data_IF_041257967197
#
_entry.id   IF_041257967197
#
_cell.length_a   1.000
_cell.length_b   1.000
_cell.length_c   1.000
_cell.angle_alpha   90.00
_cell.angle_beta   90.00
_cell.angle_gamma   90.00
#
_symmetry.space_group_name_H-M   'P 1'
#
loop_
_entity.id
_entity.type
_entity.pdbx_description
1 polymer ?
#
# COMPACT_ATOMS: atom_id res chain seq x y z
N UNK A 1 -11.51 48.51 19.84
CA UNK A 1 -11.76 48.14 18.15
C UNK A 1 -11.29 46.57 19.01
N UNK A 2 -11.83 45.73 18.89
CA UNK A 2 -11.69 44.45 19.86
C UNK A 2 -11.00 43.48 18.03
N UNK A 3 -9.98 42.94 18.32
CA UNK A 3 -9.33 42.27 17.89
C UNK A 3 -9.76 40.99 17.56
N UNK A 4 -11.20 40.62 17.15
CA UNK A 4 -11.89 39.09 17.13
C UNK A 4 -11.21 38.28 16.48
N UNK A 5 -10.20 37.64 16.88
CA UNK A 5 -9.03 36.67 15.98
C UNK A 5 -10.23 35.32 15.96
N UNK A 6 -10.01 35.06 14.71
CA UNK A 6 -10.75 34.07 14.12
C UNK A 6 -9.64 32.64 14.87
N UNK A 7 -10.21 31.74 15.80
CA UNK A 7 -9.87 30.85 16.35
C UNK A 7 -10.44 29.38 15.74
N UNK A 8 -9.68 28.75 15.38
CA UNK A 8 -9.87 27.35 15.18
C UNK A 8 -9.93 26.10 16.08
N UNK A 9 -10.78 25.41 16.52
CA UNK A 9 -10.93 24.39 17.30
C UNK A 9 -10.37 23.29 17.18
N UNK A 10 -8.88 22.20 17.03
CA UNK A 10 -8.57 21.28 16.55
C UNK A 10 -9.23 20.05 17.42
N UNK A 11 -9.98 18.76 16.56
CA UNK A 11 -10.61 17.75 17.29
C UNK A 11 -9.44 16.86 17.61
N UNK A 12 -8.22 17.20 17.30
CA UNK A 12 -7.31 16.18 17.27
C UNK A 12 -6.41 16.49 18.93
N UNK A 13 -6.36 17.12 19.10
CA UNK A 13 -5.29 17.58 20.84
C UNK A 13 -6.76 18.68 21.26
N UNK A 14 -7.71 19.21 21.26
CA UNK A 14 -8.58 19.98 21.69
C UNK A 14 -8.59 21.09 22.31
N UNK A 15 -7.75 22.07 21.38
CA UNK A 15 -6.88 23.00 21.68
C UNK A 15 -7.20 23.86 20.26
N UNK A 16 -7.44 25.22 20.35
CA UNK A 16 -8.12 25.79 20.13
C UNK A 16 -6.25 26.89 19.42
N UNK A 17 -6.54 27.16 17.88
CA UNK A 17 -5.43 27.71 17.36
C UNK A 17 -5.91 28.73 16.54
N UNK A 18 -4.85 29.65 16.08
CA UNK A 18 -5.00 30.72 14.99
C UNK A 18 -5.42 30.14 13.49
N UNK A 19 -6.32 30.75 12.75
CA UNK A 19 -5.86 30.36 11.59
C UNK A 19 -4.65 30.14 10.48
N UNK A 20 -4.07 31.08 10.46
CA UNK A 20 -2.56 30.80 10.57
C UNK A 20 -1.76 29.35 10.84
N UNK A 21 -2.42 28.60 12.24
CA UNK A 21 -1.34 27.33 12.19
C UNK A 21 -2.44 25.88 12.18
N UNK A 22 -3.36 26.39 11.03
CA UNK A 22 -4.43 25.48 10.82
C UNK A 22 -4.39 25.21 9.30
N UNK A 23 -4.47 23.97 9.17
CA UNK A 23 -4.53 23.35 7.61
C UNK A 23 -6.03 22.98 7.88
N UNK A 24 -6.50 23.26 6.21
CA UNK A 24 -7.65 23.12 5.52
C UNK A 24 -7.62 21.48 4.45
N UNK A 25 -7.91 20.76 4.78
CA UNK A 25 -7.87 19.57 3.30
C UNK A 25 -8.70 19.94 2.74
N UNK A 26 -8.27 19.50 1.71
CA UNK A 26 -9.14 20.24 -0.05
C UNK A 26 -10.42 19.65 -0.46
N UNK A 27 -10.30 18.01 -0.20
CA UNK A 27 -11.24 17.18 -0.25
C UNK A 27 -12.57 17.29 0.46
N UNK A 28 -12.26 17.23 1.87
CA UNK A 28 -13.31 17.19 3.08
C UNK A 28 -13.84 18.45 3.52
N UNK A 29 -12.95 19.54 3.43
CA UNK A 29 -12.81 20.98 3.65
C UNK A 29 -13.00 21.13 5.50
N UNK A 30 -12.44 19.52 6.20
CA UNK A 30 -12.08 19.38 7.95
C UNK A 30 -10.78 20.06 8.11
N UNK A 31 -10.76 21.28 9.06
CA UNK A 31 -9.93 21.98 9.67
C UNK A 31 -9.04 21.05 10.91
N UNK A 32 -7.57 21.38 10.81
CA UNK A 32 -7.15 20.61 12.00
C UNK A 32 -5.70 21.63 12.38
N UNK A 33 -5.21 21.61 13.56
CA UNK A 33 -4.40 21.96 13.66
C UNK A 33 -2.90 21.67 12.94
N UNK A 34 -1.94 22.18 12.10
CA UNK A 34 -0.55 21.94 11.52
C UNK A 34 0.47 21.09 11.84
N UNK A 35 0.33 21.01 13.23
CA UNK A 35 0.67 19.54 14.38
C UNK A 35 0.51 19.16 14.40
N UNK A 36 -1.01 18.50 14.59
CA UNK A 36 -1.22 17.35 14.56
C UNK A 36 -1.93 16.62 13.03
N UNK A 37 -1.80 17.47 11.94
CA UNK A 37 -1.82 16.70 10.74
C UNK A 37 -0.26 16.58 10.61
N UNK A 38 0.50 16.90 10.92
CA UNK A 38 1.94 16.34 10.46
C UNK A 38 2.23 15.04 11.35
N UNK A 39 1.95 14.90 12.38
CA UNK A 39 2.35 13.56 13.30
C UNK A 39 0.98 12.60 12.60
N UNK A 40 -0.33 12.74 12.38
CA UNK A 40 -1.14 12.30 11.85
C UNK A 40 -0.68 11.57 10.30
N UNK A 41 -0.14 12.52 9.38
CA UNK A 41 1.07 12.01 7.84
C UNK A 41 1.73 11.21 8.17
N UNK A 42 2.81 11.18 9.13
CA UNK A 42 3.78 10.49 9.69
C UNK A 42 3.58 9.08 9.78
N UNK A 43 2.59 9.20 10.66
CA UNK A 43 2.16 7.73 11.49
C UNK A 43 1.19 7.00 9.97
N UNK A 44 0.41 7.95 9.32
CA UNK A 44 -0.05 7.35 8.15
C UNK A 44 0.50 6.48 7.14
N UNK A 45 1.77 7.40 7.44
CA UNK A 45 2.86 6.83 6.10
C UNK A 45 4.11 5.38 6.86
N UNK A 46 3.90 5.59 8.11
CA UNK A 46 4.74 4.51 8.83
C UNK A 46 3.57 2.75 8.63
N UNK A 47 2.47 3.17 9.10
CA UNK A 47 1.27 1.98 9.50
C UNK A 47 0.66 1.73 7.90
N UNK A 48 0.49 2.34 7.23
CA UNK A 48 -0.16 2.67 6.19
C UNK A 48 0.24 1.64 5.10
N UNK A 49 1.63 1.02 4.65
CA UNK A 49 2.10 0.56 3.75
C UNK A 49 1.84 0.99 2.42
N UNK A 50 2.10 2.24 2.20
CA UNK A 50 1.48 2.68 1.18
C UNK A 50 0.13 3.06 0.73
N UNK A 51 -0.95 2.58 1.57
CA UNK A 51 -1.91 3.08 1.56
C UNK A 51 -2.73 4.87 1.20
N UNK A 52 -3.46 5.02 0.47
CA UNK A 52 -3.57 6.35 0.79
C UNK A 52 -4.68 7.01 2.43
N UNK A 53 -3.69 8.01 2.62
CA UNK A 53 -4.05 8.47 3.93
C UNK A 53 -5.28 9.32 3.92
N UNK A 54 -6.56 9.21 4.77
CA UNK A 54 -7.73 9.36 5.02
C UNK A 54 -7.93 10.60 5.98
N UNK A 55 -8.96 11.21 6.02
CA UNK A 55 -8.81 12.63 6.62
C UNK A 55 -9.19 11.72 8.27
N UNK A 56 -8.47 13.01 9.36
CA UNK A 56 -8.52 12.18 10.60
C UNK A 56 -10.02 12.12 11.48
N UNK A 57 -10.52 12.43 10.91
CA UNK A 57 -12.37 12.81 11.76
C UNK A 57 -12.78 12.06 11.13
N UNK A 58 -13.57 10.88 11.81
CA UNK A 58 -14.23 9.62 12.12
C UNK A 58 -15.80 10.17 11.99
N UNK A 59 -15.73 11.23 12.17
CA UNK A 59 -17.18 11.46 11.09
C UNK A 59 -17.41 12.86 10.17
N UNK A 60 -16.40 12.38 9.18
CA UNK A 60 -15.95 13.32 7.71
C UNK A 60 -16.88 11.98 6.84
N UNK A 61 -17.73 13.36 6.69
CA UNK A 61 -18.83 12.37 5.45
C UNK A 61 -18.09 12.30 4.31
N UNK A 62 -17.27 12.90 4.03
CA UNK A 62 -16.42 12.80 2.46
C UNK A 62 -15.49 11.81 3.02
N UNK A 63 -14.96 11.14 3.80
CA UNK A 63 -13.54 10.37 4.02
C UNK A 63 -12.72 10.52 3.69
N UNK A 64 -12.42 12.20 3.18
CA UNK A 64 -11.44 12.54 1.89
C UNK A 64 -9.67 12.44 2.57
N UNK A 65 -9.99 11.34 0.89
CA UNK A 65 -7.87 11.13 1.18
C UNK A 65 -7.11 12.25 1.06
N UNK A 66 -6.42 12.71 1.92
CA UNK A 66 -5.47 13.53 1.99
C UNK A 66 -4.07 13.74 0.66
N UNK A 67 -4.15 15.09 -0.08
CA UNK A 67 -3.87 14.88 -1.62
C UNK A 67 -2.17 14.79 -1.24
N UNK A 68 -1.87 14.20 -2.48
CA UNK A 68 -0.36 14.10 -2.42
C UNK A 68 0.65 15.08 -2.37
N UNK A 69 -0.13 16.46 -2.80
CA UNK A 69 0.37 18.36 -2.24
C UNK A 69 0.23 18.18 -0.60
N UNK A 70 -0.63 17.57 -0.06
CA UNK A 70 -1.11 18.08 1.52
C UNK A 70 -0.08 17.14 1.77
N UNK A 71 0.33 15.95 1.90
CA UNK A 71 1.33 15.10 2.25
C UNK A 71 2.81 15.51 2.27
N UNK A 72 2.91 15.96 1.00
CA UNK A 72 4.30 16.58 0.70
C UNK A 72 4.44 17.49 1.67
N UNK A 73 3.58 18.76 1.99
CA UNK A 73 3.81 19.90 2.74
C UNK A 73 3.86 19.56 4.26
N UNK A 74 3.32 18.24 4.63
CA UNK A 74 3.15 17.85 6.39
C UNK A 74 4.33 16.63 6.07
N UNK A 75 4.66 15.68 5.77
CA UNK A 75 5.33 14.96 5.73
C UNK A 75 7.15 15.66 5.44
N UNK A 76 8.01 15.29 6.31
CA UNK A 76 9.12 15.54 6.02
C UNK A 76 9.69 14.51 4.92
N UNK A 77 10.84 14.89 4.28
CA UNK A 77 11.26 14.75 2.94
C UNK A 77 11.66 13.11 3.03
N UNK A 78 12.77 12.62 4.18
CA UNK A 78 12.53 11.17 4.06
C UNK A 78 11.11 10.36 4.39
N UNK A 79 10.15 10.73 4.92
CA UNK A 79 8.81 10.08 4.95
C UNK A 79 7.72 10.50 3.54
N UNK A 80 8.21 11.20 2.93
CA UNK A 80 7.82 11.59 1.76
C UNK A 80 8.09 10.78 0.44
N UNK A 81 9.80 10.24 1.00
CA UNK A 81 10.05 9.65 -0.29
C UNK A 81 9.47 7.94 0.13
N UNK A 82 10.02 7.97 1.95
CA UNK A 82 9.29 6.50 2.20
C UNK A 82 7.97 6.17 1.45
N UNK A 83 6.68 7.21 1.50
CA UNK A 83 5.22 6.63 1.16
C UNK A 83 5.45 6.44 -0.52
N UNK A 84 5.62 7.67 -0.87
CA UNK A 84 6.44 7.56 -2.66
C UNK A 84 6.26 5.97 -3.10
N UNK A 85 7.90 5.24 -2.25
CA UNK A 85 7.91 4.17 -2.71
C UNK A 85 6.95 2.72 -2.19
N UNK A 86 6.69 3.32 -1.03
CA UNK A 86 5.17 2.16 -0.67
C UNK A 86 4.23 2.13 -1.35
N UNK A 87 3.87 3.67 -1.93
CA UNK A 87 2.74 3.86 -3.26
C UNK A 87 3.04 2.72 -3.61
N UNK A 88 3.85 2.77 -4.86
CA UNK A 88 4.66 2.07 -5.95
C UNK A 88 4.47 1.24 -5.66
N UNK A 89 5.20 0.41 -4.06
CA UNK A 89 5.24 -1.13 -4.25
C UNK A 89 3.92 -1.95 -4.04
N UNK A 90 2.89 -0.70 -3.06
CA UNK A 90 1.90 -1.24 -2.99
C UNK A 90 1.19 -1.40 -4.97
N UNK A 91 1.15 -0.27 -5.35
CA UNK A 91 0.60 -0.71 -6.97
C UNK A 91 1.15 -1.41 -7.93
N UNK A 92 2.32 -2.24 -7.59
CA UNK A 92 2.63 -3.49 -8.34
C UNK A 92 2.53 -4.41 -7.52
N UNK A 93 1.80 -4.85 -6.10
CA UNK A 93 1.51 -5.78 -5.60
C UNK A 93 -0.05 -6.05 -6.34
N UNK A 94 -0.91 -4.57 -6.05
CA UNK A 94 -2.45 -4.94 -6.68
C UNK A 94 -2.50 -5.06 -8.17
N UNK A 95 -1.24 -4.52 -9.15
CA UNK A 95 -1.48 -4.98 -10.33
C UNK A 95 -1.48 -6.39 -10.87
N UNK A 96 -2.27 -7.46 -11.14
CA UNK A 96 -2.20 -8.70 -11.41
C UNK A 96 -1.57 -8.92 -12.62
N UNK A 97 -0.98 -7.87 -13.62
CA UNK A 97 -0.16 -7.61 -14.67
C UNK A 97 1.10 -7.52 -14.36
N UNK A 98 1.74 -7.52 -13.24
CA UNK A 98 2.67 -7.12 -12.57
C UNK A 98 3.83 -8.02 -11.79
N UNK A 99 4.86 -8.41 -11.59
CA UNK A 99 5.28 -9.06 -10.29
C UNK A 99 6.90 -8.40 -9.97
N UNK A 100 7.30 -8.33 -8.90
CA UNK A 100 8.77 -8.52 -8.47
C UNK A 100 9.45 -9.05 -8.92
N UNK A 101 10.73 -9.19 -9.48
CA UNK A 101 12.02 -9.81 -9.65
C UNK A 101 12.27 -10.50 -8.18
N UNK A 102 12.71 -11.72 -8.28
CA UNK A 102 13.07 -12.66 -6.84
C UNK A 102 14.36 -12.39 -6.63
N UNK A 103 15.36 -11.78 -7.47
CA UNK A 103 16.54 -11.93 -7.31
C UNK A 103 16.28 -10.65 -5.91
N UNK A 104 17.16 -11.02 -4.90
CA UNK A 104 17.50 -9.89 -3.64
C UNK A 104 17.97 -8.45 -4.21
N UNK A 105 18.92 -8.32 -5.12
CA UNK A 105 19.70 -6.91 -5.56
C UNK A 105 19.31 -6.66 -6.63
N UNK A 106 18.12 -7.03 -7.83
CA UNK A 106 17.56 -6.64 -8.31
C UNK A 106 16.29 -5.77 -8.04
N UNK A 107 15.65 -6.24 -7.71
CA UNK A 107 14.28 -4.83 -7.88
C UNK A 107 13.71 -4.56 -8.48
N UNK A 108 13.54 -5.34 -9.76
CA UNK A 108 13.23 -4.81 -10.98
C UNK A 108 11.44 -5.46 -10.70
N UNK A 109 10.70 -4.08 -11.56
CA UNK A 109 9.06 -4.46 -11.33
C UNK A 109 8.81 -5.54 -13.58
N UNK A 110 8.23 -6.74 -13.11
CA UNK A 110 8.69 -7.64 -14.19
C UNK A 110 7.29 -7.77 -14.79
N UNK A 111 6.88 -8.14 -16.47
CA UNK A 111 5.31 -7.79 -16.67
C UNK A 111 4.85 -9.41 -16.75
N UNK A 112 3.70 -9.77 -16.57
CA UNK A 112 3.03 -11.28 -16.70
C UNK A 112 2.66 -10.98 -17.62
N UNK A 113 2.38 -12.26 -18.57
CA UNK A 113 1.47 -12.35 -20.03
C UNK A 113 0.18 -12.52 -19.59
N UNK A 114 -0.61 -11.60 -19.98
CA UNK A 114 -2.30 -11.60 -19.41
C UNK A 114 -3.10 -12.91 -20.25
N UNK A 115 -3.75 -13.30 -19.28
CA UNK A 115 -4.47 -14.82 -19.54
C UNK A 115 -4.00 -16.00 -18.90
N UNK A 116 -2.87 -15.81 -18.33
CA UNK A 116 -2.05 -16.72 -17.44
C UNK A 116 -2.42 -17.17 -16.24
N UNK A 117 -3.37 -16.45 -16.20
CA UNK A 117 -3.83 -16.81 -14.18
C UNK A 117 -4.35 -17.76 -13.91
N UNK A 118 -3.45 -18.22 -12.88
CA UNK A 118 -3.61 -19.45 -12.03
C UNK A 118 -2.19 -21.02 -12.47
N UNK A 119 -1.82 -20.24 -14.23
CA UNK A 119 -1.09 -21.15 -14.66
C UNK A 119 0.12 -20.44 -14.46
N UNK A 120 1.43 -21.28 -13.89
CA UNK A 120 2.91 -21.27 -13.55
C UNK A 120 3.28 -21.16 -15.10
N UNK A 121 3.78 -20.05 -15.81
CA UNK A 121 4.34 -19.39 -16.61
C UNK A 121 6.01 -18.98 -16.14
N UNK A 122 7.01 -18.83 -16.99
CA UNK A 122 8.16 -18.23 -17.41
C UNK A 122 8.33 -16.60 -17.54
N UNK A 123 8.64 -15.96 -16.17
CA UNK A 123 8.60 -14.56 -16.33
C UNK A 123 10.30 -14.00 -16.51
N UNK A 124 11.07 -13.86 -17.89
CA UNK A 124 12.16 -13.12 -17.77
C UNK A 124 12.27 -11.85 -17.19
N UNK A 125 12.97 -11.04 -16.22
CA UNK A 125 13.61 -10.33 -15.68
C UNK A 125 14.83 -9.07 -16.78
N UNK A 126 13.85 -8.11 -17.37
CA UNK A 126 14.34 -7.53 -18.04
C UNK A 126 16.13 -6.57 -17.60
N UNK A 127 15.70 -6.62 -16.10
CA UNK A 127 17.02 -6.00 -15.54
C UNK A 127 18.50 -6.86 -15.19
N UNK A 128 18.13 -8.17 -14.75
CA UNK A 128 18.83 -9.19 -14.43
C UNK A 128 18.94 -10.27 -15.19
N UNK A 129 18.22 -10.30 -16.18
CA UNK A 129 17.80 -11.97 -16.87
C UNK A 129 17.83 -12.97 -16.25
N UNK A 130 17.14 -12.92 -15.05
CA UNK A 130 16.45 -14.20 -14.86
C UNK A 130 15.23 -14.34 -15.07
N UNK A 131 14.94 -15.33 -15.19
CA UNK A 131 13.71 -16.31 -15.68
C UNK A 131 13.29 -17.07 -14.35
N UNK A 132 11.85 -16.58 -14.19
CA UNK A 132 11.25 -17.58 -12.56
C UNK A 132 9.73 -18.04 -13.02
N UNK A 133 9.32 -18.55 -12.18
CA UNK A 133 7.85 -18.87 -12.30
C UNK A 133 7.26 -17.77 -11.90
N UNK A 134 6.22 -17.10 -12.57
CA UNK A 134 5.07 -16.59 -11.79
C UNK A 134 4.73 -16.53 -10.54
N UNK A 135 4.11 -17.73 -10.24
CA UNK A 135 3.50 -18.21 -8.94
C UNK A 135 4.59 -18.83 -7.93
N UNK A 136 5.44 -19.37 -8.06
CA UNK A 136 5.85 -19.62 -7.03
C UNK A 136 7.21 -18.67 -6.69
N UNK A 137 7.80 -18.07 -8.01
CA UNK A 137 9.32 -17.39 -7.75
C UNK A 137 10.13 -18.11 -7.48
N UNK A 138 10.45 -19.07 -7.78
CA UNK A 138 11.71 -20.47 -8.12
C UNK A 138 11.86 -20.03 -9.55
N UNK A 139 13.40 -20.36 -9.63
CA UNK A 139 13.87 -20.50 -10.91
C UNK A 139 12.88 -21.41 -12.21
N UNK A 140 12.86 -21.18 -12.91
CA UNK A 140 12.46 -21.88 -14.04
C UNK A 140 13.22 -22.69 -14.63
N UNK A 141 12.94 -24.10 -15.05
CA UNK A 141 13.25 -24.81 -15.53
C UNK A 141 12.53 -25.97 -16.30
N UNK A 142 12.83 -26.75 -17.01
CA UNK A 142 12.32 -27.46 -17.93
C UNK A 142 11.59 -28.62 -17.32
N UNK A 143 9.82 -29.00 -17.36
CA UNK A 143 9.40 -29.76 -16.19
C UNK A 143 9.09 -28.83 -15.21
N UNK A 144 9.05 -27.90 -15.01
CA UNK A 144 8.59 -26.93 -13.92
C UNK A 144 7.30 -27.04 -13.43
N UNK A 145 7.27 -27.62 -11.81
CA UNK A 145 6.31 -27.76 -11.15
C UNK A 145 5.98 -26.96 -9.97
N UNK A 146 5.06 -26.52 -9.74
CA UNK A 146 5.16 -25.22 -8.90
C UNK A 146 4.60 -26.45 -7.17
N UNK A 147 5.97 -26.34 -6.64
CA UNK A 147 6.06 -27.02 -5.31
C UNK A 147 4.72 -26.93 -4.35
N UNK A 148 3.67 -27.46 -3.92
CA UNK A 148 2.65 -26.78 -2.81
C UNK A 148 3.71 -26.06 -1.68
N UNK A 149 3.58 -24.48 -1.88
CA UNK A 149 4.64 -23.82 -0.80
C UNK A 149 3.03 -23.56 0.02
N UNK A 150 3.75 -24.59 1.32
CA UNK A 150 3.11 -24.63 2.63
C UNK A 150 2.99 -22.80 2.69
N UNK A 151 1.88 -22.69 3.34
CA UNK A 151 1.73 -21.29 3.94
C UNK A 151 2.78 -21.14 5.13
N UNK A 152 3.59 -20.20 5.25
CA UNK A 152 4.28 -20.04 6.30
C UNK A 152 3.60 -20.16 7.35
N UNK A 153 3.15 -20.85 8.22
CA UNK A 153 1.91 -21.53 8.78
C UNK A 153 2.41 -21.17 10.27
N UNK A 154 1.52 -20.46 10.74
CA UNK A 154 1.44 -20.82 12.61
C UNK A 154 1.04 -22.18 12.31
N UNK A 155 1.66 -22.77 13.83
CA UNK A 155 1.45 -23.98 14.06
C UNK A 155 0.06 -24.85 13.97
N UNK A 156 0.03 -26.31 13.86
CA UNK A 156 -0.67 -26.68 13.21
C UNK A 156 -1.99 -27.34 13.93
N UNK A 157 -2.89 -27.46 13.43
CA UNK A 157 -4.21 -28.33 13.94
C UNK A 157 -4.39 -29.26 13.20
N UNK A 158 -4.28 -30.65 13.37
CA UNK A 158 -4.37 -31.92 12.77
C UNK A 158 -6.07 -31.85 11.72
N UNK A 159 -6.49 -32.35 10.79
CA UNK A 159 -6.79 -33.12 10.41
C UNK A 159 -6.94 -32.97 8.44
N UNK A 160 -7.16 -34.04 7.72
CA UNK A 160 -7.91 -33.93 6.99
C UNK A 160 -7.36 -33.89 5.61
N UNK A 161 -7.82 -35.33 4.21
CA UNK A 161 -7.32 -35.18 2.96
C UNK A 161 -7.98 -34.12 2.07
N UNK A 162 -7.59 -33.90 1.16
CA UNK A 162 -7.96 -33.12 0.26
C UNK A 162 -7.08 -32.91 -1.33
N UNK A 163 -7.40 -33.24 -2.44
CA UNK A 163 -6.74 -32.87 -3.38
C UNK A 163 -7.42 -31.59 -4.43
N UNK A 164 -6.66 -30.89 -3.85
CA UNK A 164 -6.70 -29.36 -4.34
C UNK A 164 -6.05 -28.59 -5.47
N UNK A 165 -6.62 -28.34 -6.64
CA UNK A 165 -6.11 -28.16 -7.64
C UNK A 165 -5.46 -26.50 -7.12
N UNK A 166 -4.01 -25.60 -7.15
CA UNK A 166 -4.23 -24.63 -5.85
C UNK A 166 -4.13 -24.06 -7.39
N UNK A 167 -5.21 -22.45 -6.91
CA UNK A 167 -5.10 -21.25 -7.79
C UNK A 167 -3.98 -20.66 -6.73
N UNK A 168 -2.88 -19.92 -8.05
CA UNK A 168 -2.09 -19.07 -7.27
C UNK A 168 -2.83 -17.93 -6.23
N UNK A 169 -2.32 -17.98 -5.23
CA UNK A 169 -3.37 -16.90 -4.34
C UNK A 169 -2.21 -15.58 -4.34
N UNK A 170 -1.73 -15.37 -4.82
CA UNK A 170 -0.78 -14.10 -5.80
C UNK A 170 -1.96 -13.37 -7.05
N UNK A 171 -2.77 -14.28 -7.50
CA UNK A 171 -3.64 -13.18 -8.01
C UNK A 171 -4.83 -12.82 -7.24
N UNK A 172 -4.67 -10.87 -7.39
CA UNK A 172 -5.47 -10.29 -6.26
C UNK A 172 -7.13 -10.31 -7.40
N UNK A 173 -7.35 -11.48 -7.72
CA UNK A 173 -9.35 -11.41 -8.34
C UNK A 173 -9.71 -12.75 -7.38
N UNK A 174 -10.09 -12.05 -6.18
CA UNK A 174 -11.20 -12.68 -5.44
C UNK A 174 -12.41 -11.24 -4.95
N UNK A 175 -13.04 -10.66 -6.12
CA UNK A 175 -14.12 -10.52 -5.86
C UNK A 175 -14.99 -11.26 -5.16
N UNK A 176 -15.30 -11.10 -4.02
CA UNK A 176 -16.72 -11.97 -3.14
C UNK A 176 -18.05 -10.85 -4.13
N UNK A 177 -18.37 -10.98 -5.30
CA UNK A 177 -19.86 -11.12 -5.14
C UNK A 177 -20.94 -12.10 -4.39
#
# INVERSE_FOLDING_TARGET
MEDQRVVVHCKLCLSDYPEAETGKLQVCNCVFCLECLREYVELGILDGAGSPITCPDLACENSGTLLDSEIAFLAPSDRLELHQRLQFERGVQLDPSKTWCPELNCQAVCRLTPGTEGKAVPVSCPMCQAVFCCCCRSQWTDGHSCSPQQPLMMPPTADGSETKTHVCTRCPIGHAL
#
